data_IF_518409138180
#
_entry.id   IF_518409138180
#
_cell.length_a   1.000
_cell.length_b   1.000
_cell.length_c   1.000
_cell.angle_alpha   90.00
_cell.angle_beta   90.00
_cell.angle_gamma   90.00
#
_symmetry.space_group_name_H-M   'P 1'
#
loop_
_entity.id
_entity.type
_entity.pdbx_description
1 polymer ?
#
# COMPACT_ATOMS: atom_id res chain seq x y z
N UNK A 1 9.48 0.44 -0.81
CA UNK A 1 10.84 0.86 0.17
C UNK A 1 11.73 0.58 -0.45
N UNK A 2 12.94 -0.52 -0.23
CA UNK A 2 13.65 -0.97 -0.19
C UNK A 2 14.73 -0.46 -1.21
N UNK A 3 14.15 -0.89 -2.48
CA UNK A 3 14.90 -0.17 -3.70
C UNK A 3 15.00 1.06 -3.88
N UNK A 4 14.28 1.95 -2.95
CA UNK A 4 14.42 3.61 -3.01
C UNK A 4 15.32 4.05 -2.04
N UNK A 5 15.73 2.88 -0.81
CA UNK A 5 16.89 2.98 0.41
C UNK A 5 18.26 2.84 -0.67
N UNK A 6 17.78 1.58 -1.66
CA UNK A 6 19.33 1.40 -2.30
C UNK A 6 19.94 2.21 -3.52
N UNK A 7 18.74 3.04 -3.94
CA UNK A 7 19.08 4.14 -5.25
C UNK A 7 19.63 5.45 -4.41
N UNK A 8 19.03 5.24 -2.77
CA UNK A 8 19.73 6.31 -2.27
C UNK A 8 21.10 6.38 -1.67
N UNK A 9 21.39 5.49 -1.56
CA UNK A 9 22.55 4.93 -0.79
C UNK A 9 23.55 4.61 -1.61
N UNK A 10 22.84 4.68 -2.69
CA UNK A 10 24.09 4.42 -4.01
C UNK A 10 24.68 4.98 -4.04
N UNK A 11 26.22 5.37 -4.27
CA UNK A 11 27.50 6.74 -4.11
C UNK A 11 27.48 6.48 -6.10
N UNK A 12 26.51 5.80 -6.51
CA UNK A 12 26.63 6.08 -8.09
C UNK A 12 25.36 6.46 -8.38
N UNK A 13 25.00 7.87 -9.00
CA UNK A 13 24.35 8.52 -9.55
C UNK A 13 23.31 7.83 -10.67
N UNK A 14 23.83 7.12 -11.53
CA UNK A 14 23.56 6.16 -12.64
C UNK A 14 23.02 5.11 -12.39
N UNK A 15 23.45 4.31 -11.36
CA UNK A 15 22.65 2.93 -11.99
C UNK A 15 21.34 2.84 -11.33
N UNK A 16 21.27 1.95 -12.32
CA UNK A 16 19.42 1.53 -12.78
C UNK A 16 19.45 0.90 -11.23
N UNK A 17 17.85 1.08 -10.57
CA UNK A 17 17.68 0.08 -9.70
C UNK A 17 16.85 -0.14 -10.04
N UNK A 18 16.73 -1.78 -9.67
CA UNK A 18 15.34 -2.36 -10.24
C UNK A 18 14.76 -3.33 -8.71
N UNK A 19 13.53 -3.55 -8.55
CA UNK A 19 13.24 -3.97 -7.04
C UNK A 19 12.46 -5.75 -7.41
N UNK A 20 12.44 -6.47 -6.91
CA UNK A 20 12.11 -7.85 -7.19
C UNK A 20 11.91 -8.54 -6.51
N UNK A 21 10.76 -9.72 -6.67
CA UNK A 21 9.99 -10.88 -6.21
C UNK A 21 10.45 -11.94 -6.52
N UNK A 22 10.71 -12.80 -5.56
CA UNK A 22 10.68 -14.41 -6.09
C UNK A 22 10.25 -14.86 -5.40
N UNK A 23 9.12 -15.42 -6.36
CA UNK A 23 8.12 -16.50 -6.18
C UNK A 23 8.51 -17.95 -6.12
N UNK A 24 9.15 -18.31 -5.25
CA UNK A 24 9.34 -20.08 -4.97
C UNK A 24 8.09 -20.69 -4.72
N UNK A 25 7.25 -21.74 -5.87
CA UNK A 25 6.11 -21.81 -6.04
C UNK A 25 6.57 -23.51 -6.07
N UNK A 26 6.74 -24.47 -5.60
CA UNK A 26 6.71 -26.01 -6.01
C UNK A 26 5.14 -26.58 -6.63
N UNK A 27 4.97 -27.58 -7.79
CA UNK A 27 6.48 -27.42 -8.31
C UNK A 27 7.06 -26.92 -9.80
N UNK A 28 6.57 -25.76 -9.95
CA UNK A 28 6.44 -24.73 -10.95
C UNK A 28 7.91 -24.14 -11.12
N UNK A 29 8.52 -24.12 -10.19
CA UNK A 29 9.94 -23.30 -10.20
C UNK A 29 10.08 -21.64 -9.78
N UNK A 30 11.40 -21.15 -10.22
CA UNK A 30 11.38 -20.03 -9.42
C UNK A 30 10.77 -19.00 -10.61
N UNK A 31 9.84 -18.27 -10.04
CA UNK A 31 9.45 -17.16 -11.30
C UNK A 31 10.08 -15.85 -10.31
N UNK A 32 10.63 -14.95 -10.78
CA UNK A 32 10.54 -13.81 -10.61
C UNK A 32 10.16 -12.55 -11.58
N UNK A 33 9.83 -12.03 -10.41
CA UNK A 33 8.86 -10.45 -11.50
C UNK A 33 10.22 -9.11 -10.45
N UNK A 34 9.78 -8.22 -11.59
CA UNK A 34 10.74 -7.21 -10.86
C UNK A 34 10.36 -6.10 -12.22
N UNK A 35 10.61 -4.67 -11.34
CA UNK A 35 10.67 -3.35 -12.25
C UNK A 35 11.11 -2.51 -11.92
N UNK A 36 11.89 -1.63 -12.93
CA UNK A 36 12.62 -0.38 -12.67
C UNK A 36 12.18 0.69 -11.36
N UNK A 37 12.93 1.17 -10.67
CA UNK A 37 12.31 1.75 -10.08
C UNK A 37 12.78 3.39 -10.45
N UNK A 38 11.95 3.72 -11.19
CA UNK A 38 12.21 5.40 -11.84
C UNK A 38 11.96 6.34 -11.09
N UNK A 39 11.85 7.55 -11.47
CA UNK A 39 11.30 8.40 -10.94
C UNK A 39 9.84 8.68 -10.53
N UNK A 40 8.88 8.26 -11.61
CA UNK A 40 7.69 7.93 -11.38
C UNK A 40 7.47 6.94 -10.28
N UNK A 41 7.71 6.16 -10.23
CA UNK A 41 7.53 5.04 -8.63
C UNK A 41 7.98 5.88 -7.61
N UNK A 42 8.95 6.87 -7.52
CA UNK A 42 9.31 7.45 -6.39
C UNK A 42 8.98 8.27 -5.93
N UNK A 43 7.85 9.64 -7.16
CA UNK A 43 7.35 10.42 -6.85
C UNK A 43 5.51 10.01 -6.46
N UNK A 44 5.38 8.72 -6.99
CA UNK A 44 3.87 7.85 -6.69
C UNK A 44 3.99 7.36 -4.84
N UNK A 45 5.52 7.22 -4.64
CA UNK A 45 5.67 6.71 -3.24
C UNK A 45 5.88 7.72 -2.00
N UNK A 46 6.01 8.60 -2.49
CA UNK A 46 6.46 10.17 -1.89
C UNK A 46 4.85 10.66 -1.75
N UNK A 47 3.86 10.78 -2.81
CA UNK A 47 2.33 11.31 -2.73
C UNK A 47 1.79 10.09 -1.98
N UNK A 48 1.58 9.06 -1.93
CA UNK A 48 0.88 7.90 -1.15
C UNK A 48 1.53 7.98 0.48
N UNK A 49 3.11 7.96 0.51
CA UNK A 49 3.42 8.47 1.94
C UNK A 49 2.81 9.81 2.34
N UNK A 50 2.77 10.38 2.09
CA UNK A 50 2.32 11.94 2.29
C UNK A 50 0.99 11.82 2.63
N UNK A 51 0.30 11.06 1.55
CA UNK A 51 -0.75 10.64 2.21
C UNK A 51 -1.84 10.18 3.14
N UNK A 52 -0.88 9.01 3.40
CA UNK A 52 -0.76 8.36 4.65
C UNK A 52 -0.69 9.03 5.52
N UNK A 53 0.29 9.51 5.97
CA UNK A 53 1.19 10.88 7.04
C UNK A 53 0.30 11.49 7.91
N UNK A 54 -0.33 12.58 6.08
CA UNK A 54 -1.76 13.35 6.51
C UNK A 54 -2.93 12.88 7.27
N UNK A 55 -3.39 11.53 7.12
CA UNK A 55 -4.26 10.87 7.42
C UNK A 55 -3.52 10.86 9.50
N UNK A 56 -2.93 10.09 9.57
CA UNK A 56 -2.45 9.74 10.94
C UNK A 56 -2.30 10.83 11.85
N UNK A 57 -1.64 11.75 10.91
CA UNK A 57 -2.10 13.01 11.57
C UNK A 57 -2.91 13.91 12.09
N UNK A 58 -3.66 13.33 11.50
CA UNK A 58 -5.29 13.95 11.68
C UNK A 58 -6.34 12.91 12.25
N UNK A 59 -5.65 11.61 13.07
CA UNK A 59 -5.74 10.81 13.73
C UNK A 59 -7.19 9.74 12.88
N UNK A 60 -6.92 9.72 11.30
CA UNK A 60 -7.97 9.03 11.22
C UNK A 60 -7.30 7.10 10.47
N UNK A 61 -7.13 6.51 11.35
CA UNK A 61 -7.00 5.40 10.89
C UNK A 61 -7.94 4.36 11.11
N UNK A 62 -9.01 4.18 10.50
CA UNK A 62 -10.18 2.94 10.59
C UNK A 62 -9.93 1.88 10.34
N UNK A 63 -9.70 1.04 11.05
CA UNK A 63 -9.26 -0.44 10.54
C UNK A 63 -10.01 -0.99 9.25
N UNK A 64 -9.13 -1.17 8.44
CA UNK A 64 -10.41 -1.54 6.99
C UNK A 64 -10.66 -3.08 7.59
N UNK A 65 -12.15 -3.27 7.13
CA UNK A 65 -12.80 -4.59 7.88
C UNK A 65 -12.18 -5.59 6.28
N UNK A 66 -11.44 -6.52 7.30
CA UNK A 66 -10.87 -7.69 6.42
C UNK A 66 -11.89 -8.50 6.38
N UNK A 67 -11.18 -9.20 5.53
CA UNK A 67 -12.41 -10.34 4.13
C UNK A 67 -11.49 -11.76 4.54
N UNK A 68 -12.04 -12.52 4.04
CA UNK A 68 -12.21 -14.43 4.09
C UNK A 68 -10.68 -14.85 5.71
N UNK A 69 -10.03 -15.33 5.87
CA UNK A 69 -9.27 -15.34 6.86
C UNK A 69 -8.64 -15.28 8.13
N UNK A 70 -8.55 -13.74 8.14
CA UNK A 70 -8.86 -12.47 8.66
C UNK A 70 -10.16 -12.04 9.01
N UNK A 71 -11.40 -12.44 9.05
CA UNK A 71 -12.63 -11.67 8.82
C UNK A 71 -13.26 -11.83 10.78
N UNK A 72 -12.20 -12.63 11.71
CA UNK A 72 -12.70 -13.32 12.81
C UNK A 72 -11.84 -11.80 13.51
N UNK A 73 -11.29 -11.26 13.52
CA UNK A 73 -10.37 -9.89 13.90
C UNK A 73 -11.15 -8.82 13.68
N UNK A 74 -12.01 -8.59 12.38
CA UNK A 74 -12.77 -7.44 12.15
C UNK A 74 -14.39 -7.77 13.20
N UNK A 75 -14.76 -9.02 13.42
CA UNK A 75 -15.55 -9.20 13.84
C UNK A 75 -15.83 -8.99 15.21
N UNK A 76 -14.87 -9.44 15.81
CA UNK A 76 -14.50 -9.13 17.31
C UNK A 76 -14.09 -7.61 17.77
N UNK A 77 -13.91 -6.72 16.73
CA UNK A 77 -13.80 -5.18 16.91
C UNK A 77 -15.05 -4.83 16.66
N UNK A 78 -16.29 -5.37 16.49
CA UNK A 78 -17.35 -4.71 15.74
C UNK A 78 -17.34 -4.70 14.02
N UNK A 79 -17.19 -5.26 13.40
CA UNK A 79 -17.32 -5.26 11.57
C UNK A 79 -18.54 -4.17 11.79
N UNK A 80 -19.25 -3.90 11.63
CA UNK A 80 -20.65 -2.81 11.56
C UNK A 80 -20.30 -1.27 11.58
N UNK A 81 -19.59 -1.27 12.75
CA UNK A 81 -19.04 -0.14 13.57
C UNK A 81 -17.55 0.32 12.87
N UNK A 82 -16.86 -0.59 12.40
CA UNK A 82 -15.68 -0.43 11.17
C UNK A 82 -16.10 -0.05 9.77
N UNK A 83 -16.87 -1.20 9.17
CA UNK A 83 -17.56 -0.67 8.01
C UNK A 83 -18.19 0.81 8.01
N UNK A 84 -18.93 1.31 8.97
CA UNK A 84 -19.50 2.47 8.96
C UNK A 84 -18.10 3.51 9.36
N UNK A 85 -17.29 3.37 10.00
CA UNK A 85 -15.98 4.05 10.29
C UNK A 85 -15.52 4.55 8.67
N UNK A 86 -15.15 3.00 8.50
CA UNK A 86 -14.43 2.82 6.95
C UNK A 86 -14.77 3.77 5.65
N UNK A 87 -16.61 3.64 5.75
CA UNK A 87 -17.62 4.42 4.73
C UNK A 87 -17.46 6.02 4.54
N UNK A 88 -17.88 6.41 6.50
CA UNK A 88 -17.47 7.39 6.29
C UNK A 88 -16.20 8.50 6.17
N UNK A 89 -14.80 7.50 5.99
CA UNK A 89 -13.47 7.89 5.77
C UNK A 89 -13.21 8.12 4.48
N UNK A 90 -14.19 6.79 3.27
CA UNK A 90 -13.81 7.20 2.41
C UNK A 90 -14.41 8.10 1.01
N UNK A 91 -16.16 8.74 2.12
CA UNK A 91 -16.49 9.76 1.97
C UNK A 91 -15.82 11.33 1.97
N UNK A 92 -14.77 11.12 2.72
CA UNK A 92 -14.24 12.22 3.02
C UNK A 92 -13.62 13.04 2.08
N UNK A 93 -13.54 14.50 1.57
CA UNK A 93 -12.86 14.92 0.43
C UNK A 93 -11.24 14.62 0.19
N UNK A 94 -10.98 14.62 1.22
CA UNK A 94 -9.09 14.40 1.67
C UNK A 94 -8.54 13.23 1.04
N UNK A 95 -9.76 11.87 1.28
CA UNK A 95 -9.01 11.05 1.22
C UNK A 95 -10.28 10.01 0.11
N UNK A 96 -10.98 10.92 -0.92
CA UNK A 96 -11.59 10.16 -2.34
C UNK A 96 -10.52 9.64 -2.80
N UNK A 97 -9.44 10.41 -3.71
CA UNK A 97 -8.14 9.72 -4.31
C UNK A 97 -7.88 8.55 -3.32
N UNK A 98 -7.96 8.68 -1.94
CA UNK A 98 -7.70 6.93 -1.69
C UNK A 98 -8.45 5.78 -1.55
N UNK A 99 -9.84 6.30 -1.18
CA UNK A 99 -10.99 5.47 -1.39
C UNK A 99 -10.98 5.07 -3.09
N UNK A 100 -11.02 5.95 -3.80
CA UNK A 100 -10.82 5.15 -5.32
C UNK A 100 -9.85 4.46 -5.77
N UNK A 101 -8.52 4.77 -5.16
CA UNK A 101 -7.52 3.79 -5.62
C UNK A 101 -8.08 2.27 -4.40
N UNK A 102 -8.65 2.12 -3.79
CA UNK A 102 -8.94 1.16 -2.77
C UNK A 102 -10.28 0.37 -3.27
N UNK A 103 -10.82 0.94 -3.77
CA UNK A 103 -12.51 0.40 -4.41
C UNK A 103 -12.18 0.23 -5.66
N UNK A 104 -11.11 -0.22 -6.43
CA UNK A 104 -10.94 -0.78 -7.76
C UNK A 104 -10.37 -2.06 -7.72
N UNK A 105 -10.78 -3.20 -6.70
CA UNK A 105 -10.02 -4.59 -6.92
C UNK A 105 -11.76 -4.62 -7.13
N UNK A 106 -11.65 -5.11 -8.63
CA UNK A 106 -12.99 -6.49 -9.14
C UNK A 106 -11.93 -7.14 -10.25
#
# INVERSE_FOLDING_TARGET
MYGLFARRLSEIPAVEVEAEYWFISLPFGETRRGYAVTNEVIETLRADATRVITAMRRGYFPPKPESGQFASFSTMMGRDGMQQAWHGVSGAEELRDIAALLGGEK
#
